data_IF_804753841464
#
_entry.id   IF_804753841464
#
_cell.length_a   1.000
_cell.length_b   1.000
_cell.length_c   1.000
_cell.angle_alpha   90.00
_cell.angle_beta   90.00
_cell.angle_gamma   90.00
#
_symmetry.space_group_name_H-M   'P 1'
#
loop_
_entity.id
_entity.type
_entity.pdbx_description
1 polymer ?
#
# COMPACT_ATOMS: atom_id res chain seq x y z
N UNK A 1 0.34 -7.78 -18.07
CA UNK A 1 0.96 -6.85 -17.40
C UNK A 1 -0.12 -5.70 -17.92
N UNK A 2 -0.31 -5.24 -19.04
CA UNK A 2 -0.56 -4.03 -19.46
C UNK A 2 -1.95 -4.06 -18.83
N UNK A 3 -2.79 -5.14 -18.91
CA UNK A 3 -4.48 -4.99 -17.91
C UNK A 3 -4.38 -4.57 -16.61
N UNK A 4 -3.53 -5.02 -15.79
CA UNK A 4 -2.85 -5.01 -15.06
C UNK A 4 -2.38 -3.87 -13.89
N UNK A 5 -1.06 -2.96 -15.40
CA UNK A 5 -0.53 -1.47 -14.86
C UNK A 5 -1.94 -0.79 -15.21
N UNK A 6 -2.92 -0.95 -16.58
CA UNK A 6 -3.73 -0.24 -16.63
C UNK A 6 -5.14 0.03 -15.49
N UNK A 7 -5.38 -1.07 -14.61
CA UNK A 7 -5.94 -1.04 -13.39
C UNK A 7 -5.58 -0.69 -12.10
N UNK A 8 -4.44 -0.53 -11.52
CA UNK A 8 -3.76 -0.19 -10.87
C UNK A 8 -3.41 1.45 -11.44
N UNK A 9 -3.17 2.21 -12.06
CA UNK A 9 -3.47 2.95 -12.82
C UNK A 9 -4.87 3.97 -12.23
N UNK A 10 -5.95 3.17 -12.69
CA UNK A 10 -7.03 3.81 -12.94
C UNK A 10 -7.49 3.89 -11.72
N UNK A 11 -7.17 3.12 -10.63
CA UNK A 11 -7.48 3.21 -9.29
C UNK A 11 -6.88 4.38 -8.69
N UNK A 12 -5.43 4.87 -8.88
CA UNK A 12 -4.61 5.74 -8.19
C UNK A 12 -5.50 7.20 -8.86
N UNK A 13 -5.94 7.18 -10.07
CA UNK A 13 -6.58 8.53 -10.72
C UNK A 13 -7.98 8.47 -10.33
N UNK A 14 -8.60 7.58 -10.50
CA UNK A 14 -9.70 7.66 -9.59
C UNK A 14 -9.82 7.98 -7.90
N UNK A 15 -8.87 7.47 -7.39
CA UNK A 15 -9.10 8.08 -5.93
C UNK A 15 -9.15 9.23 -6.18
N UNK A 16 -7.82 10.04 -7.17
CA UNK A 16 -7.64 11.68 -7.02
C UNK A 16 -8.37 12.18 -7.25
N UNK A 17 -9.66 11.82 -8.53
CA UNK A 17 -10.47 12.80 -8.94
C UNK A 17 -12.02 12.65 -7.87
N UNK A 18 -11.88 11.40 -7.10
CA UNK A 18 -13.00 11.20 -6.24
C UNK A 18 -12.69 12.27 -4.87
N UNK A 19 -11.57 12.48 -4.82
CA UNK A 19 -10.73 12.80 -3.51
C UNK A 19 -11.34 14.65 -3.63
N UNK A 20 -10.91 14.87 -5.11
CA UNK A 20 -10.74 16.14 -5.17
C UNK A 20 -12.74 16.75 -5.13
N UNK A 21 -13.35 16.19 -5.81
CA UNK A 21 -14.81 15.86 -5.51
C UNK A 21 -15.36 16.23 -4.35
N UNK A 22 -14.94 15.18 -3.64
CA UNK A 22 -15.93 14.76 -2.26
C UNK A 22 -15.16 15.33 -0.79
N UNK A 23 -14.36 16.22 -1.74
CA UNK A 23 -13.71 16.78 -0.21
C UNK A 23 -14.16 18.08 0.25
N UNK A 24 -15.40 18.61 0.09
CA UNK A 24 -15.99 19.94 0.10
C UNK A 24 -17.68 19.44 1.14
N UNK A 25 -17.41 17.71 0.77
CA UNK A 25 -18.52 17.00 1.54
C UNK A 25 -17.63 16.55 2.95
N UNK A 26 -16.26 16.93 3.27
CA UNK A 26 -15.51 16.22 4.42
C UNK A 26 -14.92 14.53 4.35
N UNK A 27 -15.32 14.32 3.06
CA UNK A 27 -14.61 13.01 2.92
C UNK A 27 -13.20 12.77 2.39
N UNK A 28 -12.67 12.17 2.92
CA UNK A 28 -10.91 12.11 2.38
C UNK A 28 -11.11 10.77 1.84
N UNK A 29 -10.98 10.43 0.68
CA UNK A 29 -10.61 9.46 -0.17
C UNK A 29 -8.83 9.54 -0.50
N UNK A 30 -8.68 7.96 -0.10
CA UNK A 30 -6.89 7.73 -0.29
C UNK A 30 -6.73 6.64 -0.34
N UNK A 31 -5.37 6.40 -0.88
CA UNK A 31 -5.50 4.71 -1.45
C UNK A 31 -4.00 4.45 -0.78
N UNK A 32 -4.10 2.77 -0.68
CA UNK A 32 -2.44 2.42 0.02
C UNK A 32 -2.24 1.65 -0.95
N UNK A 33 -1.03 1.41 -1.07
CA UNK A 33 0.16 0.82 -1.89
C UNK A 33 0.75 0.07 -1.26
N UNK A 34 0.21 -1.29 -0.60
CA UNK A 34 1.32 -2.37 0.06
C UNK A 34 2.23 -2.83 -0.47
N UNK A 35 3.75 -3.00 -0.37
CA UNK A 35 4.51 -4.10 -0.94
C UNK A 35 3.93 -5.36 -0.04
N UNK A 36 5.24 -6.62 0.66
CA UNK A 36 5.40 -7.54 0.63
C UNK A 36 4.81 -7.40 2.41
N UNK A 37 3.55 -8.44 2.61
CA UNK A 37 3.10 -8.36 4.14
C UNK A 37 2.84 -9.88 3.95
N UNK A 38 3.09 -10.34 5.33
CA UNK A 38 2.78 -11.75 5.59
C UNK A 38 1.29 -11.98 5.58
N UNK A 39 1.08 -12.56 4.85
CA UNK A 39 -0.38 -12.76 4.38
C UNK A 39 -0.84 -14.23 4.37
N UNK A 40 -1.82 -14.75 4.19
CA UNK A 40 -2.51 -16.14 3.50
C UNK A 40 -2.04 -16.14 2.07
N UNK A 41 -2.04 -15.13 1.60
CA UNK A 41 -1.89 -15.14 -0.17
C UNK A 41 -0.19 -15.30 0.16
N UNK A 42 0.64 -15.16 0.90
CA UNK A 42 1.75 -14.76 1.11
C UNK A 42 2.65 -16.30 1.52
N UNK A 43 1.81 -17.17 2.29
CA UNK A 43 2.06 -18.46 2.81
C UNK A 43 2.81 -19.39 2.04
N UNK A 44 2.82 -19.32 0.83
CA UNK A 44 4.14 -20.11 0.03
C UNK A 44 5.26 -19.58 0.41
N UNK A 45 5.44 -18.23 0.09
CA UNK A 45 6.37 -17.68 0.38
C UNK A 45 7.71 -18.22 1.64
N UNK A 46 6.25 -17.84 2.59
CA UNK A 46 6.94 -17.57 3.97
C UNK A 46 7.27 -19.06 4.45
N UNK A 47 7.00 -19.85 3.97
CA UNK A 47 7.00 -21.61 4.12
C UNK A 47 8.61 -22.13 3.28
N UNK A 48 8.63 -21.38 2.19
CA UNK A 48 10.15 -22.05 1.36
C UNK A 48 11.05 -20.75 2.03
N UNK A 49 12.13 -21.56 2.81
CA UNK A 49 13.35 -20.44 3.06
C UNK A 49 14.31 -19.75 2.06
N UNK A 50 14.34 -20.76 1.11
CA UNK A 50 15.12 -19.82 -0.24
C UNK A 50 14.17 -18.73 -0.58
N UNK A 51 12.64 -19.09 -0.92
CA UNK A 51 11.94 -18.47 -1.71
C UNK A 51 11.99 -17.02 -1.05
N UNK A 52 11.49 -17.39 0.61
CA UNK A 52 11.88 -15.92 1.16
C UNK A 52 13.03 -14.97 1.33
N UNK A 53 13.95 -15.69 1.29
CA UNK A 53 15.50 -14.98 1.51
C UNK A 53 15.81 -14.63 -0.13
N UNK A 54 15.07 -15.09 -0.74
CA UNK A 54 14.82 -13.99 -2.31
C UNK A 54 14.12 -13.14 -2.19
N UNK A 55 12.75 -13.12 -1.70
CA UNK A 55 11.97 -12.49 -1.66
C UNK A 55 12.16 -10.73 -1.13
N UNK A 56 13.12 -11.54 0.63
CA UNK A 56 13.27 -10.30 1.06
C UNK A 56 14.29 -9.42 1.06
N UNK A 57 15.33 -10.40 -0.07
CA UNK A 57 16.53 -9.58 -0.16
C UNK A 57 16.40 -8.32 -1.60
N UNK A 58 14.93 -8.41 -2.17
CA UNK A 58 14.35 -7.61 -2.92
C UNK A 58 14.08 -5.76 -2.21
N UNK A 59 13.57 -6.08 -1.39
CA UNK A 59 12.86 -5.53 -0.12
C UNK A 59 14.05 -4.74 0.37
N UNK A 60 14.36 -2.86 0.28
CA UNK A 60 15.43 -2.31 0.84
C UNK A 60 15.73 -2.68 2.99
N UNK A 61 14.19 -2.31 3.27
CA UNK A 61 14.14 -3.20 5.05
C UNK A 61 14.60 -4.26 5.27
N UNK A 62 14.37 -4.94 3.76
CA UNK A 62 15.39 -6.64 4.33
C UNK A 62 14.14 -7.39 4.98
N UNK A 63 12.78 -6.81 5.56
CA UNK A 63 11.80 -8.04 6.11
C UNK A 63 10.78 -7.90 5.54
N UNK A 64 9.56 -8.89 5.28
CA UNK A 64 8.01 -8.84 5.26
C UNK A 64 7.81 -7.80 5.87
N UNK A 65 6.23 -7.24 6.21
CA UNK A 65 5.34 -6.29 7.37
C UNK A 65 4.45 -7.14 7.64
N UNK A 66 4.35 -7.32 8.98
CA UNK A 66 3.34 -7.85 9.55
C UNK A 66 2.14 -6.86 9.14
N UNK A 67 0.93 -7.66 9.26
CA UNK A 67 -0.47 -7.23 9.11
C UNK A 67 -0.59 -5.95 10.19
N UNK A 68 -0.43 -5.96 11.09
CA UNK A 68 -0.52 -4.66 12.34
C UNK A 68 -0.06 -3.63 11.47
N UNK A 69 0.93 -3.64 10.44
CA UNK A 69 1.89 -2.40 10.24
C UNK A 69 0.80 -1.63 9.25
N UNK A 70 0.29 -2.57 8.32
CA UNK A 70 -1.11 -1.70 8.14
C UNK A 70 -2.47 -1.17 8.24
N UNK A 71 -2.50 -2.37 9.13
CA UNK A 71 -3.75 -1.42 10.43
C UNK A 71 -3.39 -0.23 10.68
N UNK A 72 -2.30 -0.09 11.05
CA UNK A 72 -1.74 1.25 11.67
C UNK A 72 -2.19 2.47 10.86
N UNK A 73 -1.65 2.00 9.66
CA UNK A 73 -2.10 3.28 8.31
C UNK A 73 -3.23 3.24 8.85
N UNK A 74 -4.42 2.32 8.26
CA UNK A 74 -5.44 2.40 8.06
C UNK A 74 -6.16 3.63 9.50
N UNK A 75 -5.65 2.69 10.19
CA UNK A 75 -6.48 3.81 11.35
C UNK A 75 -5.82 5.16 11.22
N UNK A 76 -4.73 5.44 11.10
CA UNK A 76 -4.76 7.10 10.83
C UNK A 76 -5.46 7.61 10.02
N UNK A 77 -5.46 7.02 8.56
CA UNK A 77 -6.48 7.62 7.68
C UNK A 77 -7.99 7.59 8.22
N UNK A 78 -8.32 7.12 9.10
CA UNK A 78 -9.80 6.96 9.70
C UNK A 78 -9.85 7.74 10.41
N UNK A 79 -8.88 8.43 11.19
CA UNK A 79 -8.83 9.14 12.38
C UNK A 79 -9.07 10.48 11.44
N UNK A 80 -9.34 11.48 12.70
CA UNK A 80 -9.50 12.85 12.78
C UNK A 80 -8.60 13.65 12.25
N UNK A 81 -7.23 13.27 12.76
CA UNK A 81 -5.75 13.87 12.72
C UNK A 81 -5.52 13.85 11.40
N UNK A 82 -6.01 12.69 9.95
CA UNK A 82 -6.08 12.73 8.99
C UNK A 82 -6.84 13.43 8.25
N UNK A 83 -7.61 14.57 8.63
CA UNK A 83 -8.79 15.05 7.91
C UNK A 83 -8.01 16.17 7.07
N UNK A 84 -6.93 16.79 6.42
CA UNK A 84 -5.92 16.98 5.59
C UNK A 84 -5.81 16.65 4.55
N UNK A 85 -5.33 15.33 4.98
CA UNK A 85 -4.76 14.31 3.94
C UNK A 85 -6.09 13.30 2.82
N UNK A 86 -6.03 14.05 1.49
CA UNK A 86 -6.78 13.63 0.50
C UNK A 86 -6.35 13.75 -0.85
N UNK A 87 -6.51 12.41 -1.64
CA UNK A 87 -6.18 12.11 -2.66
C UNK A 87 -4.78 11.41 -2.69
N UNK A 88 -3.96 11.03 -1.38
CA UNK A 88 -2.67 10.69 -1.23
C UNK A 88 -2.90 9.54 -1.68
N UNK A 89 -1.71 8.48 -1.75
CA UNK A 89 -1.32 7.55 -2.08
C UNK A 89 -0.12 7.32 -1.09
N UNK A 90 -0.42 6.43 -0.30
CA UNK A 90 0.38 6.08 1.03
C UNK A 90 0.76 4.86 0.49
N UNK A 91 2.14 4.70 0.39
CA UNK A 91 3.39 3.73 0.20
C UNK A 91 3.68 3.15 1.33
N UNK A 92 3.31 1.27 1.70
CA UNK A 92 4.33 1.25 3.04
C UNK A 92 4.43 -0.13 2.07
N UNK A 93 6.12 -0.38 1.47
CA UNK A 93 6.55 -1.63 0.98
C UNK A 93 7.98 -1.44 1.55
N UNK A 94 8.52 -1.04 2.54
CA UNK A 94 9.69 -1.25 3.48
C UNK A 94 10.97 -0.38 2.33
N UNK A 95 10.57 0.73 1.52
CA UNK A 95 11.45 0.93 -0.12
C UNK A 95 11.32 0.13 -1.05
N UNK A 96 10.72 -1.08 -1.33
CA UNK A 96 10.97 -2.18 -2.50
C UNK A 96 10.79 -0.77 -3.94
N UNK A 97 9.30 -0.14 -3.58
CA UNK A 97 9.79 0.49 -5.01
C UNK A 97 10.18 2.15 -4.78
N UNK A 98 11.23 2.09 -4.39
CA UNK A 98 12.00 3.73 -4.25
C UNK A 98 13.35 3.30 -4.46
N UNK A 99 13.82 1.71 -4.84
CA UNK A 99 15.44 1.32 -5.54
C UNK A 99 15.15 2.28 -6.43
N UNK A 100 16.88 2.56 -6.76
CA UNK A 100 17.55 2.99 -8.13
C UNK A 100 17.78 2.12 -9.31
#
# INVERSE_FOLDING_TARGET
LAAYSSSKGAVLQFTKALAAEWAKFGVQVNAIAPGAFKTDAQSKVMESPEILKRRVGKIPARRMAESSEIGALTCYLASAQSDFVTGSVMVIDGGESSKL
#
